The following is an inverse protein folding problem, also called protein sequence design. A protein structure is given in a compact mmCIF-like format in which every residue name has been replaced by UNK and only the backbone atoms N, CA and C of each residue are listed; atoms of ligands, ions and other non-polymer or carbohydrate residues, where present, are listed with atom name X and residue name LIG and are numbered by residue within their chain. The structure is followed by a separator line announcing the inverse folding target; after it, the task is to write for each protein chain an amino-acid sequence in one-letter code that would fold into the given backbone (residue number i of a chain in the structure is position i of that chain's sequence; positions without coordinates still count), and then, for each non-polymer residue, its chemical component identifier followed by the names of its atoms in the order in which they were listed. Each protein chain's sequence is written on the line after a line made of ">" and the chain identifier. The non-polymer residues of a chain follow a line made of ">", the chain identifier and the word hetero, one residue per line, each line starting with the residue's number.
data_IF_919925824607
#
_entry.id   IF_919925824607
#
_cell.length_a   1.000
_cell.length_b   1.000
_cell.length_c   1.000
_cell.angle_alpha   90.00
_cell.angle_beta   90.00
_cell.angle_gamma   90.00
#
_symmetry.space_group_name_H-M   'P 1'
#
loop_
_entity.id
_entity.type
_entity.pdbx_description
1 polymer ?
#
# COMPACT_ATOMS: atom_id res chain seq x y z
N UNK A 1 10.35 -2.52 -7.83
CA UNK A 1 9.65 -1.94 -7.02
C UNK A 1 9.45 -3.03 -6.02
N UNK A 2 9.72 -3.80 -5.10
CA UNK A 2 9.20 -4.87 -4.12
C UNK A 2 8.62 -3.50 -3.29
N UNK A 3 7.83 -3.16 -3.07
CA UNK A 3 6.96 -2.74 -2.21
C UNK A 3 6.95 -3.43 -0.89
N UNK A 4 7.20 -2.52 0.33
CA UNK A 4 7.20 -3.20 1.51
C UNK A 4 6.34 -4.15 1.89
N UNK A 5 6.08 -5.41 2.39
CA UNK A 5 4.17 -6.10 2.72
C UNK A 5 4.41 -5.32 4.01
N UNK A 6 4.75 -4.73 4.73
CA UNK A 6 4.33 -4.00 6.08
C UNK A 6 3.69 -2.50 5.17
N UNK A 7 4.12 -1.86 4.16
CA UNK A 7 3.52 -0.72 4.03
C UNK A 7 2.15 -0.94 3.09
N UNK A 8 2.15 -2.32 2.43
CA UNK A 8 0.64 -2.21 1.71
C UNK A 8 -0.27 -2.92 3.07
N UNK A 9 0.57 -3.87 4.00
CA UNK A 9 -0.72 -3.98 5.05
C UNK A 9 -1.18 -2.15 5.40
N UNK A 10 -0.02 -1.75 6.10
CA UNK A 10 -0.46 -0.40 6.60
C UNK A 10 -1.41 0.28 6.13
N UNK A 11 -1.68 0.47 4.55
CA UNK A 11 -2.49 0.64 3.57
C UNK A 11 -3.65 0.17 4.15
N UNK A 12 -3.54 -0.48 3.25
CA UNK A 12 -5.43 -1.46 3.71
C UNK A 12 -6.00 -1.32 4.31
N UNK A 13 -5.02 -1.07 5.52
CA UNK A 13 -5.68 -1.43 7.47
C UNK A 13 -6.16 -0.02 7.48
N UNK A 14 -5.48 1.20 6.76
CA UNK A 14 -5.78 2.69 6.92
C UNK A 14 -6.89 2.80 5.92
N UNK A 15 -7.10 2.42 4.49
CA UNK A 15 -8.22 2.60 3.63
C UNK A 15 -9.44 2.02 4.44
N UNK A 16 -9.21 0.41 5.11
CA UNK A 16 -10.57 -0.63 5.67
C UNK A 16 -11.17 0.53 6.47
N UNK A 17 -10.27 1.14 7.62
CA UNK A 17 -10.94 2.07 8.83
C UNK A 17 -11.61 2.99 8.56
N UNK A 18 -11.26 3.92 7.42
CA UNK A 18 -12.04 4.82 7.17
C UNK A 18 -12.74 5.14 6.00
N UNK A 19 -12.56 4.31 5.08
CA UNK A 19 -12.99 4.27 3.47
C UNK A 19 -14.65 4.25 3.34
N UNK A 20 -15.48 4.02 4.81
CA UNK A 20 -16.63 3.36 4.88
C UNK A 20 -17.24 4.75 4.70
N UNK A 21 -17.49 5.80 4.98
CA UNK A 21 -18.32 7.22 5.28
C UNK A 21 -17.81 7.58 3.89
N UNK A 22 -16.66 7.66 3.36
CA UNK A 22 -16.56 8.08 1.92
C UNK A 22 -16.80 7.63 0.56
N UNK A 23 -17.55 6.30 0.73
CA UNK A 23 -18.14 4.97 -0.34
C UNK A 23 -16.92 4.51 -1.08
N UNK A 24 -15.74 4.40 -0.45
CA UNK A 24 -14.54 3.28 -0.80
C UNK A 24 -14.58 2.42 -0.44
N UNK A 25 -14.71 1.07 -0.77
CA UNK A 25 -15.03 -0.40 -0.67
C UNK A 25 -13.94 -1.23 -1.30
N UNK A 26 -12.94 -2.34 -0.50
CA UNK A 26 -12.20 -2.87 -1.34
C UNK A 26 -12.56 -3.74 -0.79
N UNK A 27 -12.56 -4.82 -1.71
CA UNK A 27 -12.36 -6.35 -1.80
C UNK A 27 -10.93 -6.84 -2.08
N UNK A 28 -10.45 -7.35 -1.48
CA UNK A 28 -9.59 -8.45 -1.45
C UNK A 28 -9.62 -9.85 -1.68
N UNK A 29 -8.95 -10.84 -2.29
CA UNK A 29 -8.98 -11.78 -3.21
C UNK A 29 -7.52 -12.72 -2.84
N UNK A 30 -7.21 -13.94 -2.43
CA UNK A 30 -6.38 -14.46 -2.81
C UNK A 30 -6.42 -16.00 -2.58
N UNK A 31 -6.09 -16.81 -4.12
CA UNK A 31 -5.93 -18.44 -3.71
C UNK A 31 -4.90 -18.79 -2.53
N UNK A 32 -3.93 -18.05 -2.27
CA UNK A 32 -2.58 -18.75 -0.63
C UNK A 32 -3.30 -18.42 0.51
N UNK A 33 -4.26 -18.90 0.99
CA UNK A 33 -4.61 -17.87 2.34
C UNK A 33 -3.72 -18.47 3.01
N UNK A 34 -2.71 -17.98 3.73
CA UNK A 34 -1.62 -18.62 4.36
C UNK A 34 -1.72 -16.93 5.67
N UNK A 35 -1.16 -16.98 6.68
CA UNK A 35 -1.01 -16.40 7.65
C UNK A 35 -0.23 -14.76 7.84
N UNK A 36 0.68 -14.96 6.90
CA UNK A 36 1.71 -13.93 6.42
C UNK A 36 1.02 -13.03 5.56
N UNK A 37 -0.13 -13.73 4.55
CA UNK A 37 -0.59 -12.59 3.64
C UNK A 37 -2.32 -12.28 4.46
N UNK A 38 -3.14 -13.40 5.03
CA UNK A 38 -4.02 -12.94 5.84
C UNK A 38 -3.94 -12.60 7.33
N UNK A 39 -3.11 -10.93 7.44
CA UNK A 39 -2.86 -11.19 9.26
C UNK A 39 -3.78 -10.62 9.89
N UNK A 40 -3.63 -10.90 11.56
CA UNK A 40 -4.34 -10.11 12.03
C UNK A 40 -4.72 -8.56 12.03
N UNK A 41 -3.93 -8.06 11.82
CA UNK A 41 -4.38 -6.25 11.17
C UNK A 41 -5.45 -6.37 9.93
N UNK A 42 -4.84 -7.02 8.60
CA UNK A 42 -6.28 -7.17 8.06
C UNK A 42 -7.66 -8.02 8.31
N UNK A 43 -7.80 -8.78 9.28
CA UNK A 43 -8.73 -9.51 9.83
C UNK A 43 -9.93 -8.26 10.94
N UNK A 44 -8.77 -7.82 11.37
CA UNK A 44 -9.17 -6.77 12.26
C UNK A 44 -10.39 -5.96 11.69
N UNK A 45 -9.87 -5.28 10.50
CA UNK A 45 -10.42 -4.39 9.78
C UNK A 45 -11.07 -4.71 8.55
N UNK A 46 -11.74 -5.93 8.39
CA UNK A 46 -11.53 -6.49 6.98
C UNK A 46 -12.85 -7.92 7.88
N UNK A 47 -13.98 -7.14 8.53
CA UNK A 47 -14.98 -8.63 9.08
C UNK A 47 -15.88 -8.93 8.13
N UNK A 48 -16.09 -8.82 6.75
CA UNK A 48 -16.98 -9.78 6.00
C UNK A 48 -16.07 -10.18 5.34
N UNK A 49 -16.01 -11.80 5.59
CA UNK A 49 -15.23 -12.36 4.50
C UNK A 49 -15.90 -13.80 3.67
N UNK A 50 -15.83 -14.43 2.67
CA UNK A 50 -16.10 -15.77 1.77
C UNK A 50 -14.70 -16.70 1.69
N UNK A 51 -15.10 -17.86 2.14
CA UNK A 51 -14.20 -18.33 1.76
C UNK A 51 -14.48 -19.61 0.55
N UNK A 52 -14.07 -20.11 -0.46
CA UNK A 52 -14.37 -21.01 -1.27
C UNK A 52 -13.69 -22.40 -0.43
N UNK A 53 -13.90 -23.42 -1.74
CA UNK A 53 -13.12 -24.43 -0.94
C UNK A 53 -11.51 -24.22 -0.71
N UNK A 54 -11.13 -24.97 0.54
CA UNK A 54 -9.75 -24.98 0.47
C UNK A 54 -9.26 -25.84 0.80
N UNK A 55 -7.54 -26.46 0.81
CA UNK A 55 -6.85 -27.69 1.05
C UNK A 55 -7.18 -28.22 2.38
N UNK A 56 -7.31 -27.32 3.35
CA UNK A 56 -6.99 -27.78 4.58
C UNK A 56 -7.86 -27.17 5.70
N UNK A 57 -8.11 -28.17 7.11
CA UNK A 57 -8.90 -27.25 8.24
C UNK A 57 -7.79 -25.84 8.16
N UNK A 58 -7.11 -25.61 7.95
CA UNK A 58 -6.01 -24.59 8.43
C UNK A 58 -6.35 -23.02 7.87
N UNK A 59 -5.98 -23.61 6.36
CA UNK A 59 -6.16 -22.56 5.58
C UNK A 59 -7.80 -21.78 6.19
N UNK A 60 -9.01 -22.81 6.50
CA UNK A 60 -10.56 -22.34 6.56
C UNK A 60 -10.45 -21.60 7.69
N UNK A 61 -9.57 -21.62 8.59
CA UNK A 61 -9.06 -21.11 10.00
C UNK A 61 -8.55 -20.00 9.50
N UNK A 62 -7.74 -19.94 8.85
CA UNK A 62 -6.86 -18.41 8.35
C UNK A 62 -7.95 -17.61 7.56
N UNK A 63 -8.87 -17.95 6.81
CA UNK A 63 -9.66 -17.18 6.04
C UNK A 63 -11.18 -16.81 7.23
N UNK A 64 -11.52 -17.50 7.71
CA UNK A 64 -13.15 -17.51 8.50
C UNK A 64 -12.66 -17.45 10.19
N UNK A 65 -11.82 -17.92 10.80
CA UNK A 65 -11.48 -18.11 11.86
C UNK A 65 -12.22 -19.19 12.31
N UNK A 66 -12.80 -20.37 12.11
CA UNK A 66 -13.46 -21.33 11.98
C UNK A 66 -12.98 -22.22 10.29
N UNK A 67 -13.43 -23.78 11.01
CA UNK A 67 -13.17 -24.63 10.01
C UNK A 67 -14.41 -24.92 9.16
N UNK A 68 -14.25 -25.46 7.98
CA UNK A 68 -15.63 -26.22 7.30
C UNK A 68 -15.30 -25.89 6.03
N UNK A 69 -14.68 -24.45 5.12
CA UNK A 69 -14.10 -24.50 4.08
C UNK A 69 -13.54 -25.71 3.44
N UNK A 70 -12.73 -26.65 4.19
CA UNK A 70 -11.88 -27.59 3.43
C UNK A 70 -12.85 -28.90 3.36
N UNK A 71 -14.28 -28.76 3.66
CA UNK A 71 -15.22 -29.37 3.37
C UNK A 71 -16.47 -28.60 2.05
N UNK A 72 -16.20 -27.86 1.44
CA UNK A 72 -16.57 -27.51 0.63
C UNK A 72 -16.59 -28.42 -0.68
N UNK A 73 -17.45 -28.39 -1.74
CA UNK A 73 -17.36 -29.34 -2.58
C UNK A 73 -16.39 -28.43 -4.05
N UNK A 74 -16.09 -27.17 -4.23
CA UNK A 74 -15.50 -26.23 -5.04
C UNK A 74 -16.54 -25.75 -5.77
N UNK A 75 -16.53 -25.59 -7.18
CA UNK A 75 -17.60 -25.07 -8.11
C UNK A 75 -18.41 -23.88 -7.76
N UNK A 76 -17.97 -23.10 -6.85
CA UNK A 76 -18.89 -21.80 -6.22
C UNK A 76 -19.39 -22.13 -5.26
N UNK A 77 -19.39 -23.26 -4.43
CA UNK A 77 -19.61 -23.71 -2.59
C UNK A 77 -18.88 -22.75 -2.29
N UNK A 78 -19.57 -21.54 -1.24
CA UNK A 78 -18.96 -21.18 -0.38
C UNK A 78 -19.43 -20.83 1.00
N UNK A 79 -18.46 -20.56 2.41
CA UNK A 79 -18.73 -19.97 3.18
C UNK A 79 -18.86 -18.44 3.40
N UNK A 80 -19.76 -18.31 3.42
CA UNK A 80 -19.72 -16.27 4.18
C UNK A 80 -19.88 -16.18 5.40
N UNK A 81 -19.00 -15.19 5.82
CA UNK A 81 -19.00 -14.42 7.67
C UNK A 81 -19.37 -13.39 7.25
N UNK A 82 -20.77 -13.16 7.55
CA UNK A 82 -21.48 -11.92 7.49
C UNK A 82 -20.70 -11.17 8.63
N UNK A 83 -20.51 -9.12 8.44
CA UNK A 83 -19.71 -8.81 9.60
C UNK A 83 -20.81 -8.81 10.84
N UNK A 84 -20.00 -8.53 12.26
CA UNK A 84 -20.87 -8.32 13.49
C UNK A 84 -21.46 -9.83 13.75
N UNK A 85 -21.26 -11.17 13.03
CA UNK A 85 -21.56 -12.21 13.84
C UNK A 85 -20.62 -13.67 13.37
N UNK A 86 -20.77 -14.36 14.49
CA UNK A 86 -19.62 -15.59 14.21
C UNK A 86 -20.60 -16.43 13.69
N UNK A 87 -21.65 -16.23 12.66
CA UNK A 87 -22.43 -16.96 12.06
C UNK A 87 -21.64 -17.27 10.77
N UNK A 88 -21.52 -18.71 10.24
CA UNK A 88 -20.99 -18.99 9.01
C UNK A 88 -22.43 -19.01 8.04
N UNK A 89 -22.56 -18.68 7.17
CA UNK A 89 -23.44 -18.81 6.07
C UNK A 89 -23.21 -19.88 4.43
N UNK A 90 -23.58 -21.08 4.26
CA UNK A 90 -23.33 -21.74 3.35
C UNK A 90 -23.67 -21.10 2.06
N UNK A 91 -23.52 -20.95 1.05
CA UNK A 91 -24.02 -20.13 -0.49
C UNK A 91 -23.44 -21.17 -1.03
N UNK A 92 -24.15 -20.70 -2.56
CA UNK A 92 -23.65 -20.96 -4.02
C UNK A 92 -23.25 -20.14 -4.73
N UNK A 93 -22.19 -19.78 -5.25
CA UNK A 93 -21.75 -18.76 -6.45
C UNK A 93 -22.36 -19.03 -7.42
N UNK A 94 -22.75 -17.96 -8.25
CA UNK A 94 -23.17 -18.03 -9.68
C UNK A 94 -22.27 -18.13 -10.63
N UNK A 95 -22.03 -19.36 -11.24
CA UNK A 95 -21.76 -19.19 -12.71
C UNK A 95 -21.68 -18.01 -13.82
N UNK A 96 -20.78 -17.41 -13.80
CA UNK A 96 -20.60 -16.61 -14.59
C UNK A 96 -19.77 -17.04 -15.68
N UNK A 97 -19.68 -16.90 -17.29
CA UNK A 97 -18.85 -17.76 -18.35
C UNK A 97 -18.43 -16.60 -18.89
N UNK A 98 -17.06 -16.86 -19.15
CA UNK A 98 -15.80 -15.69 -19.99
C UNK A 98 -16.74 -14.76 -21.15
N UNK A 99 -17.58 -15.53 -21.89
CA UNK A 99 -18.30 -14.87 -23.10
C UNK A 99 -19.73 -13.70 -22.48
N UNK A 100 -20.20 -14.49 -20.96
CA UNK A 100 -21.11 -13.60 -20.67
C UNK A 100 -20.68 -12.12 -20.15
N UNK A 101 -19.12 -12.35 -19.49
CA UNK A 101 -18.50 -11.35 -19.28
C UNK A 101 -17.93 -10.25 -19.92
N UNK A 102 -17.58 -11.06 -21.20
CA UNK A 102 -17.00 -9.87 -22.72
C UNK A 102 -18.44 -9.40 -22.85
N UNK A 103 -19.35 -9.69 -23.01
CA UNK A 103 -20.76 -9.33 -23.82
C UNK A 103 -20.99 -8.25 -22.94
N UNK A 104 -21.42 -8.66 -21.46
CA UNK A 104 -21.51 -7.48 -20.51
C UNK A 104 -20.44 -6.22 -20.27
N UNK A 105 -19.09 -7.11 -20.90
CA UNK A 105 -17.92 -5.15 -20.65
C UNK A 105 -18.00 -4.90 -22.33
N UNK A 106 -18.36 -5.59 -23.27
CA UNK A 106 -18.70 -4.89 -24.68
C UNK A 106 -20.02 -3.79 -24.32
N UNK A 107 -21.36 -4.27 -23.87
CA UNK A 107 -22.07 -3.36 -23.25
C UNK A 107 -22.14 -2.35 -22.45
N UNK A 108 -21.64 -2.10 -21.77
CA UNK A 108 -21.36 -1.13 -20.72
C UNK A 108 -19.74 -0.24 -21.65
N UNK A 109 -18.79 -0.69 -21.79
CA UNK A 109 -18.01 -0.06 -22.76
C UNK A 109 -18.89 1.12 -24.20
N UNK A 110 -20.05 0.52 -24.79
CA UNK A 110 -20.85 0.92 -25.80
C UNK A 110 -21.47 2.27 -25.31
N UNK A 111 -21.79 2.26 -24.27
CA UNK A 111 -22.61 3.30 -23.74
C UNK A 111 -21.58 4.80 -23.12
N UNK A 112 -20.57 4.54 -23.23
CA UNK A 112 -19.51 5.86 -22.96
C UNK A 112 -18.10 5.51 -23.00
N UNK A 113 -16.89 5.87 -22.89
CA UNK A 113 -15.57 6.09 -23.28
C UNK A 113 -15.33 5.81 -21.72
N UNK A 114 -14.14 5.43 -21.17
CA UNK A 114 -13.54 5.26 -19.67
C UNK A 114 -12.42 7.17 -19.41
N UNK A 115 -13.72 7.55 -18.52
CA UNK A 115 -13.00 8.35 -17.99
C UNK A 115 -11.99 8.70 -16.93
N UNK A 116 -10.59 8.46 -17.65
CA UNK A 116 -9.25 8.09 -16.20
C UNK A 116 -8.70 9.76 -16.04
N UNK A 117 -8.16 9.56 -14.68
CA UNK A 117 -7.51 10.67 -14.32
C UNK A 117 -6.14 11.04 -14.43
N UNK A 118 -5.96 11.66 -15.48
CA UNK A 118 -4.68 12.07 -16.11
C UNK A 118 -3.25 12.12 -14.78
N UNK A 119 -3.65 13.02 -14.13
CA UNK A 119 -2.99 12.81 -13.08
C UNK A 119 -2.42 11.90 -12.06
N UNK A 120 -3.42 10.45 -11.83
CA UNK A 120 -2.94 9.59 -11.20
C UNK A 120 -2.52 8.55 -12.27
N UNK A 121 -2.81 9.09 -13.86
CA UNK A 121 -1.68 8.11 -14.38
C UNK A 121 -0.38 8.37 -14.51
N UNK A 122 -0.11 9.42 -14.48
CA UNK A 122 1.11 10.18 -14.21
C UNK A 122 2.04 9.74 -13.04
N UNK A 123 1.37 9.95 -11.98
CA UNK A 123 1.65 9.54 -10.34
C UNK A 123 2.29 7.69 -10.52
N UNK A 124 1.38 7.33 -11.04
CA UNK A 124 1.30 6.12 -11.37
C UNK A 124 3.15 5.49 -12.52
N UNK A 125 3.08 5.91 -13.43
CA UNK A 125 4.08 6.11 -14.47
C UNK A 125 5.65 6.37 -13.97
N UNK A 126 5.49 7.42 -12.92
CA UNK A 126 6.66 8.19 -12.24
C UNK A 126 7.38 7.56 -11.53
N UNK A 127 6.74 6.32 -11.01
CA UNK A 127 7.60 5.75 -10.33
C UNK A 127 7.77 6.24 -8.64
N UNK A 128 7.67 7.64 -8.39
CA UNK A 128 7.78 8.47 -7.28
C UNK A 128 7.04 7.87 -6.75
N UNK A 129 6.97 6.91 -5.24
CA UNK A 129 6.25 6.91 -4.15
C UNK A 129 5.09 7.37 -3.64
N UNK A 130 4.36 7.32 -2.82
CA UNK A 130 3.31 8.55 -2.40
C UNK A 130 4.61 9.76 -2.32
N UNK A 131 4.25 10.73 -2.57
CA UNK A 131 4.15 12.01 -1.60
C UNK A 131 3.33 11.98 -0.79
N UNK A 132 4.36 11.74 0.40
CA UNK A 132 4.01 12.09 1.58
C UNK A 132 3.88 13.11 1.91
N UNK A 133 2.52 14.06 2.15
CA UNK A 133 2.30 15.44 2.08
C UNK A 133 3.78 16.12 3.00
N UNK A 134 4.48 16.67 3.03
CA UNK A 134 5.24 17.39 3.17
C UNK A 134 4.99 17.93 4.49
N UNK A 135 4.88 17.47 5.59
CA UNK A 135 4.36 18.03 6.91
C UNK A 135 5.04 19.44 6.99
N UNK A 136 4.55 20.32 7.56
CA UNK A 136 5.13 21.39 8.14
C UNK A 136 6.48 21.75 8.71
N UNK A 137 6.70 20.53 9.68
CA UNK A 137 7.89 19.74 10.40
C UNK A 137 9.17 19.41 9.28
N UNK A 138 8.40 18.87 8.42
CA UNK A 138 9.43 18.11 7.36
C UNK A 138 10.15 19.21 7.06
N UNK A 139 9.11 20.42 6.56
CA UNK A 139 9.34 21.63 5.84
C UNK A 139 10.68 22.13 6.44
N UNK A 140 10.43 22.42 7.99
CA UNK A 140 11.49 23.13 8.91
C UNK A 140 12.21 21.94 9.07
N UNK A 141 12.81 21.11 9.35
CA UNK A 141 14.07 19.93 9.23
C UNK A 141 14.32 20.29 7.89
N UNK A 142 13.93 19.68 6.54
CA UNK A 142 14.96 20.37 5.68
C UNK A 142 15.60 21.60 4.99
N UNK A 143 14.83 22.41 5.64
CA UNK A 143 16.03 24.09 5.81
C UNK A 143 16.65 23.75 6.55
N UNK A 144 16.78 23.28 8.24
CA UNK A 144 18.17 22.57 8.78
C UNK A 144 19.01 22.02 8.62
N UNK A 145 18.57 21.33 7.74
CA UNK A 145 19.42 19.84 6.85
C UNK A 145 20.11 21.09 5.51
N UNK A 146 19.95 21.38 4.66
CA UNK A 146 20.26 21.83 3.55
C UNK A 146 21.17 23.43 4.62
N UNK A 147 21.13 23.07 5.52
CA UNK A 147 22.35 24.55 5.76
C UNK A 147 23.60 23.36 6.64
N UNK A 148 23.38 22.63 7.18
CA UNK A 148 24.10 21.68 8.14
C UNK A 148 24.74 21.35 6.19
N UNK A 149 24.26 20.46 5.35
CA UNK A 149 24.70 20.24 4.17
C UNK A 149 25.66 21.36 3.37
N UNK A 150 25.19 22.85 3.61
CA UNK A 150 25.97 23.28 3.58
C UNK A 150 27.23 23.89 4.10
N UNK A 151 27.76 23.67 5.22
CA UNK A 151 28.61 23.60 5.88
C UNK A 151 29.12 22.55 5.79
N UNK A 152 28.71 21.55 5.67
CA UNK A 152 29.82 20.67 6.21
C UNK A 152 30.29 19.79 4.92
N UNK A 153 29.91 20.52 3.38
CA UNK A 153 29.88 19.98 1.99
C UNK A 153 29.62 18.55 2.00
N UNK A 154 29.36 18.00 2.26
CA UNK A 154 28.51 16.19 3.05
C UNK A 154 27.02 15.82 3.26
N UNK A 155 26.18 15.39 2.12
CA UNK A 155 24.98 14.74 2.44
C UNK A 155 25.13 13.45 3.17
N UNK A 156 25.23 12.99 4.25
CA UNK A 156 24.71 11.41 4.98
C UNK A 156 23.51 11.22 5.71
N UNK A 157 22.83 10.45 5.92
CA UNK A 157 21.99 10.06 6.89
C UNK A 157 22.45 10.59 8.22
N UNK A 158 23.69 9.76 8.75
CA UNK A 158 24.53 9.36 9.79
C UNK A 158 24.96 10.89 10.40
N UNK A 159 25.11 11.97 9.13
CA UNK A 159 25.86 13.35 9.53
C UNK A 159 24.60 14.30 10.56
N UNK A 160 23.36 13.93 9.38
CA UNK A 160 22.16 15.02 9.78
C UNK A 160 21.79 13.91 11.34
N UNK A 161 21.77 12.49 11.46
CA UNK A 161 21.34 12.46 12.84
C UNK A 161 22.49 12.71 13.57
N UNK A 162 23.46 13.22 13.89
CA UNK A 162 24.54 13.79 14.85
C UNK A 162 24.19 14.97 15.13
N UNK A 163 23.97 15.66 13.85
CA UNK A 163 24.14 17.53 13.86
C UNK A 163 22.74 17.63 14.66
N UNK A 164 21.56 17.25 13.94
CA UNK A 164 20.47 17.07 14.73
C UNK A 164 19.58 16.53 15.29
N UNK A 165 19.81 15.72 16.03
CA UNK A 165 20.02 14.53 17.23
C UNK A 165 18.53 13.86 16.77
N UNK A 166 18.23 13.44 15.46
CA UNK A 166 17.60 12.97 15.09
C UNK A 166 17.31 11.20 14.71
N UNK A 167 15.98 10.48 14.78
CA UNK A 167 16.51 9.40 14.59
C UNK A 167 16.88 8.81 13.18
N UNK A 168 17.01 7.63 13.24
CA UNK A 168 17.75 7.20 11.56
C UNK A 168 16.75 7.61 10.71
N UNK A 169 15.38 6.68 10.81
CA UNK A 169 14.21 7.13 10.00
C UNK A 169 13.83 8.51 9.71
N UNK A 170 13.67 9.29 10.74
CA UNK A 170 13.74 10.41 10.22
C UNK A 170 14.56 11.51 9.39
N UNK A 171 15.72 11.15 9.82
CA UNK A 171 17.27 11.57 8.83
C UNK A 171 17.01 11.10 7.36
N UNK A 172 16.38 9.34 7.42
CA UNK A 172 16.73 9.20 5.85
C UNK A 172 15.91 9.83 4.89
N UNK A 173 14.36 9.61 5.47
CA UNK A 173 13.10 10.40 4.93
C UNK A 173 13.45 11.93 4.86
N UNK A 174 14.37 12.91 5.27
CA UNK A 174 14.58 14.31 5.02
C UNK A 174 16.31 13.83 3.57
N UNK A 175 16.51 12.98 3.73
CA UNK A 175 17.36 12.74 3.06
C UNK A 175 17.15 12.39 1.11
N UNK A 176 15.81 11.07 1.19
CA UNK A 176 15.05 10.73 0.17
C UNK A 176 13.96 11.65 -0.33
N UNK A 177 14.14 12.93 0.54
CA UNK A 177 13.15 14.34 0.18
C UNK A 177 13.57 15.25 -0.94
N UNK A 178 15.35 15.50 -0.37
CA UNK A 178 16.32 16.28 -0.86
C UNK A 178 16.54 15.51 -2.27
N UNK A 179 16.63 14.53 -2.40
CA UNK A 179 16.61 13.62 -3.77
C UNK A 179 15.70 13.48 -4.45
N UNK A 180 14.82 13.91 -4.15
CA UNK A 180 13.36 13.99 -4.65
C UNK A 180 13.14 15.43 -5.60
N UNK A 181 13.88 16.65 -4.74
CA UNK A 181 13.85 17.99 -5.19
C UNK A 181 14.84 18.20 -5.78
N UNK A 182 16.13 16.73 -6.22
CA UNK A 182 17.21 17.18 -7.34
C UNK A 182 17.98 17.89 -6.47
N UNK A 183 18.06 18.06 -4.91
CA UNK A 183 19.11 18.83 -4.32
C UNK A 183 20.56 17.38 -4.13
N UNK A 184 20.31 16.39 -3.98
CA UNK A 184 21.15 15.46 -3.55
C UNK A 184 20.81 14.13 -5.05
N UNK A 185 21.79 13.52 -5.17
CA UNK A 185 22.28 12.65 -5.96
C UNK A 185 21.55 11.00 -5.48
N UNK A 186 21.33 10.08 -6.62
CA UNK A 186 20.98 8.58 -6.35
C UNK A 186 21.78 8.24 -5.01
N UNK A 187 21.54 7.39 -4.05
CA UNK A 187 22.51 6.58 -2.75
C UNK A 187 23.49 5.64 -3.33
N UNK A 188 24.17 5.86 -2.97
CA UNK A 188 25.92 4.84 -3.41
C UNK A 188 25.86 4.21 -1.72
N UNK A 189 25.11 3.27 -1.06
CA UNK A 189 25.29 2.41 0.01
C UNK A 189 25.58 3.49 0.71
N UNK A 190 26.55 3.17 1.81
CA UNK A 190 27.13 4.07 3.30
C UNK A 190 27.47 5.52 2.57
N UNK A 191 27.82 5.91 2.09
CA UNK A 191 28.57 7.11 1.37
C UNK A 191 27.36 8.09 1.36
N UNK A 192 28.72 9.08 1.96
CA UNK A 192 27.51 10.71 1.39
C UNK A 192 27.07 10.37 -0.02
N UNK A 193 25.58 10.49 -0.03
CA UNK A 193 25.03 11.03 -1.49
C UNK A 193 26.08 12.77 -2.10
N UNK A 194 25.95 12.52 -3.33
CA UNK A 194 26.48 13.69 -4.64
C UNK A 194 25.81 14.24 -3.96
N UNK A 195 25.62 15.84 -4.21
CA UNK A 195 25.49 17.42 -3.82
C UNK A 195 25.15 17.67 -5.71
N UNK A 196 23.58 18.21 -6.09
CA UNK A 196 23.66 18.38 -7.47
C UNK A 196 23.35 19.27 -7.89
N UNK A 197 22.84 20.37 -6.53
CA UNK A 197 22.84 21.98 -6.86
C UNK A 197 24.12 22.51 -5.83
N UNK A 198 24.50 23.71 -6.80
CA UNK A 198 25.35 24.78 -5.82
C UNK A 198 24.16 25.27 -4.81
N UNK A 199 25.03 24.72 -3.63
CA UNK A 199 24.66 25.70 -2.45
C UNK A 199 25.33 27.18 -1.78
N UNK A 200 26.03 27.23 -2.46
CA UNK A 200 26.63 28.69 -2.35
C UNK A 200 26.71 29.40 -3.23
N UNK A 201 25.55 29.06 -4.42
CA UNK A 201 24.83 30.02 -5.42
C UNK A 201 23.50 30.65 -4.46
N UNK A 202 23.64 32.17 -4.40
CA UNK A 202 22.70 32.71 -3.92
C UNK A 202 21.34 33.00 -4.58
N UNK A 203 20.32 32.42 -3.76
CA UNK A 203 18.83 33.47 -4.42
C UNK A 203 19.34 34.66 -3.76
#
# INVERSE_FOLDING_TARGET
>A
MQTAPADVENSIARMAAIARAAGIHLILATQTPRADVITGVIKANIPSRIAFQVASKIDSRVILDENGADRLLGQGDMLYLPPSTSRLIRAQGVLVTDDEIRELVDFVSGQGGPAFDSAMQERLQSGAGPAEDVSEEDEELVEKCLEIIRQEKKASTSLLQRRLRLGYTRAARIVDILEQRGILGPGEGAKPREILVDLDAAV
#
